data_IF_634824329143
#
_entry.id   IF_634824329143
#
_cell.length_a   1.000
_cell.length_b   1.000
_cell.length_c   1.000
_cell.angle_alpha   90.00
_cell.angle_beta   90.00
_cell.angle_gamma   90.00
#
_symmetry.space_group_name_H-M   'P 1'
#
loop_
_entity.id
_entity.type
_entity.pdbx_description
1 polymer ?
#
# COMPACT_ATOMS: atom_id res chain seq x y z
N UNK A 1 21.66 -5.80 -27.63
CA UNK A 1 20.86 -7.12 -28.71
C UNK A 1 21.42 -7.68 -27.92
N UNK A 2 20.12 -8.65 -27.38
CA UNK A 2 20.23 -10.19 -27.33
C UNK A 2 18.96 -10.96 -27.24
N UNK A 3 19.20 -11.07 -28.79
CA UNK A 3 17.67 -11.79 -28.97
C UNK A 3 17.65 -12.99 -29.29
N UNK A 4 17.10 -13.88 -28.25
CA UNK A 4 16.90 -15.39 -28.01
C UNK A 4 16.53 -15.83 -26.87
N UNK A 5 15.39 -16.58 -27.03
CA UNK A 5 14.74 -17.38 -25.40
C UNK A 5 13.26 -16.38 -25.10
N UNK A 6 12.42 -16.13 -25.99
CA UNK A 6 11.25 -15.56 -25.35
C UNK A 6 9.77 -16.45 -25.76
N UNK A 7 10.13 -17.62 -25.75
CA UNK A 7 9.33 -18.54 -26.08
C UNK A 7 8.40 -19.67 -25.08
N UNK A 8 9.77 -20.12 -24.11
CA UNK A 8 9.84 -21.14 -23.02
C UNK A 8 9.33 -21.17 -22.22
N UNK A 9 9.37 -19.53 -21.26
CA UNK A 9 8.83 -19.86 -19.78
C UNK A 9 7.14 -19.36 -19.55
N UNK A 10 6.33 -19.11 -20.91
CA UNK A 10 4.58 -18.85 -20.56
C UNK A 10 4.46 -20.18 -20.12
N UNK A 11 4.62 -21.32 -20.37
CA UNK A 11 3.95 -22.21 -20.36
C UNK A 11 4.08 -23.12 -18.38
N UNK A 12 4.78 -22.38 -17.91
CA UNK A 12 4.98 -22.62 -16.46
C UNK A 12 4.98 -22.15 -14.82
N UNK A 13 3.96 -20.95 -15.57
CA UNK A 13 4.35 -19.66 -14.90
C UNK A 13 2.16 -19.91 -14.62
N UNK A 14 1.38 -20.45 -14.90
CA UNK A 14 -0.36 -20.73 -14.67
C UNK A 14 -0.48 -20.70 -13.54
N UNK A 15 0.59 -21.38 -12.42
CA UNK A 15 0.17 -21.70 -10.72
C UNK A 15 0.57 -20.41 -10.10
N UNK A 16 -0.09 -19.69 -9.34
CA UNK A 16 0.27 -19.01 -8.78
C UNK A 16 -0.08 -19.35 -7.19
N UNK A 17 1.07 -19.00 -6.51
CA UNK A 17 0.69 -18.96 -5.12
C UNK A 17 0.32 -17.63 -4.03
N UNK A 18 -0.57 -17.60 -3.58
CA UNK A 18 -0.63 -16.18 -2.49
C UNK A 18 -0.35 -16.71 -1.40
N UNK A 19 1.00 -16.04 -0.70
CA UNK A 19 1.74 -16.23 0.82
C UNK A 19 0.54 -16.17 1.65
N UNK A 20 0.42 -16.66 2.78
CA UNK A 20 0.08 -15.92 3.75
C UNK A 20 0.25 -14.81 4.23
N UNK A 21 -0.35 -13.70 4.69
CA UNK A 21 -0.45 -12.20 5.25
C UNK A 21 -0.10 -11.15 3.69
N UNK A 22 -0.11 -11.79 2.51
CA UNK A 22 -0.03 -10.84 1.25
C UNK A 22 -1.30 -11.72 0.65
N UNK A 23 -2.70 -10.56 -0.07
CA UNK A 23 -3.62 -10.60 -0.91
C UNK A 23 -3.46 -10.48 -2.32
N UNK A 24 -4.24 -11.07 -3.11
CA UNK A 24 -3.81 -11.17 -4.76
C UNK A 24 -4.64 -10.10 -5.35
N UNK A 25 -4.92 -8.90 -5.99
CA UNK A 25 -5.80 -8.48 -6.55
C UNK A 25 -5.44 -8.73 -7.97
N UNK A 26 -6.39 -9.13 -8.60
CA UNK A 26 -6.37 -9.94 -10.01
C UNK A 26 -7.09 -8.92 -11.25
N UNK A 27 -6.54 -8.40 -11.74
CA UNK A 27 -7.21 -8.17 -13.36
C UNK A 27 -7.63 -8.81 -14.39
N UNK A 28 -8.78 -9.01 -14.58
CA UNK A 28 -9.05 -10.22 -15.93
C UNK A 28 -8.94 -8.76 -17.22
N UNK A 29 -8.27 -8.98 -18.20
CA UNK A 29 -8.15 -8.64 -19.69
C UNK A 29 -9.02 -8.65 -20.32
N UNK A 30 -9.78 -9.32 -20.25
CA UNK A 30 -11.23 -9.82 -21.27
C UNK A 30 -12.76 -9.27 -20.58
N UNK A 31 -12.55 -9.54 -19.71
CA UNK A 31 -14.17 -8.67 -18.93
C UNK A 31 -13.50 -7.66 -17.96
N UNK A 32 -12.18 -6.99 -17.91
CA UNK A 32 -12.02 -5.63 -17.35
C UNK A 32 -12.67 -5.51 -16.09
N UNK A 33 -12.57 -6.78 -15.26
CA UNK A 33 -13.33 -7.19 -14.10
C UNK A 33 -11.88 -7.11 -12.90
N UNK A 34 -11.76 -6.54 -12.01
CA UNK A 34 -11.01 -7.03 -10.73
C UNK A 34 -11.61 -7.85 -9.45
N UNK A 35 -10.88 -9.05 -8.72
CA UNK A 35 -11.10 -9.76 -7.86
C UNK A 35 -10.60 -9.54 -6.79
N UNK A 36 -10.56 -10.12 -5.54
CA UNK A 36 -9.20 -10.01 -4.91
C UNK A 36 -9.26 -11.71 -4.36
N UNK A 37 -8.39 -12.35 -3.90
CA UNK A 37 -7.66 -13.52 -3.82
C UNK A 37 -7.38 -13.59 -2.66
N UNK A 38 -7.82 -14.10 -1.37
CA UNK A 38 -7.22 -14.95 -0.22
C UNK A 38 -6.00 -15.78 -0.23
N UNK A 39 -4.87 -15.78 0.72
CA UNK A 39 -3.74 -16.85 0.57
C UNK A 39 -4.41 -18.09 0.03
N UNK A 40 -3.53 -19.09 -0.87
CA UNK A 40 -4.10 -20.10 -1.34
C UNK A 40 -3.35 -20.43 -2.79
N UNK A 41 -3.59 -21.27 -3.53
CA UNK A 41 -2.99 -21.84 -4.76
C UNK A 41 -4.07 -21.60 -5.96
N UNK A 42 -3.66 -20.53 -7.02
CA UNK A 42 -4.89 -20.43 -7.85
C UNK A 42 -3.82 -20.61 -9.28
N UNK A 43 -5.00 -21.21 -10.05
CA UNK A 43 -4.37 -21.26 -11.55
C UNK A 43 -4.69 -20.04 -12.40
N UNK A 44 -4.05 -19.26 -12.71
CA UNK A 44 -3.87 -17.98 -13.14
C UNK A 44 -3.18 -17.61 -14.68
N UNK A 45 -4.04 -18.32 -15.57
CA UNK A 45 -3.41 -17.89 -16.77
C UNK A 45 -2.54 -16.64 -17.42
N UNK A 46 -1.23 -16.37 -17.64
CA UNK A 46 -0.93 -15.30 -17.38
C UNK A 46 -1.32 -14.54 -18.87
N UNK A 47 -1.54 -14.54 -19.43
CA UNK A 47 -2.29 -13.91 -21.36
C UNK A 47 -3.78 -13.30 -20.38
N UNK A 48 -4.68 -14.11 -20.08
CA UNK A 48 -6.01 -13.57 -19.05
C UNK A 48 -6.13 -12.22 -17.90
N UNK A 49 -4.59 -13.33 -16.98
CA UNK A 49 -4.69 -12.27 -16.07
C UNK A 49 -3.25 -11.64 -15.46
N UNK A 50 -3.69 -10.71 -14.71
CA UNK A 50 -2.69 -9.73 -14.18
C UNK A 50 -3.30 -9.57 -12.82
N UNK A 51 -1.75 -10.52 -11.97
CA UNK A 51 -2.10 -10.57 -10.70
C UNK A 51 -0.96 -9.62 -9.89
N UNK A 52 -1.76 -8.55 -9.19
CA UNK A 52 -1.15 -7.59 -7.92
C UNK A 52 -0.85 -8.13 -6.39
N UNK A 53 0.32 -8.45 -6.13
CA UNK A 53 0.18 -8.78 -4.70
C UNK A 53 0.05 -7.38 -3.91
N UNK A 54 -0.48 -7.61 -2.64
CA UNK A 54 -0.96 -6.77 -1.60
C UNK A 54 -0.78 -7.30 -0.33
N UNK A 55 0.02 -6.61 0.47
CA UNK A 55 0.33 -6.44 1.97
C UNK A 55 -1.09 -6.63 2.63
N UNK A 56 -1.20 -7.17 3.23
CA UNK A 56 -2.71 -6.78 4.49
C UNK A 56 -2.20 -7.46 5.74
N UNK A 57 -1.26 -7.80 6.24
CA UNK A 57 -0.46 -7.62 7.73
C UNK A 57 -0.25 -6.89 7.94
N UNK A 58 -1.19 -6.79 9.50
CA UNK A 58 -0.68 -4.85 10.40
C UNK A 58 1.15 -5.36 9.97
N UNK A 59 1.29 -3.76 9.38
CA UNK A 59 2.42 -3.02 9.50
C UNK A 59 2.76 -1.78 10.13
N UNK A 60 3.70 -2.40 10.74
CA UNK A 60 3.80 -1.09 12.15
C UNK A 60 4.93 -0.35 11.31
N UNK A 61 4.58 1.18 10.77
CA UNK A 61 5.17 2.49 10.19
C UNK A 61 5.33 3.37 10.82
N UNK A 62 6.85 3.93 10.92
CA UNK A 62 7.41 4.92 11.86
C UNK A 62 6.99 6.22 10.74
N UNK A 63 6.89 7.21 11.25
CA UNK A 63 6.53 8.44 10.67
C UNK A 63 7.69 9.34 11.85
N UNK A 64 8.46 10.29 11.41
CA UNK A 64 9.12 11.49 11.94
C UNK A 64 8.59 12.86 11.52
N UNK A 65 8.51 13.94 11.93
CA UNK A 65 8.08 14.95 11.42
C UNK A 65 8.69 16.38 12.35
N UNK A 66 8.87 17.33 11.64
CA UNK A 66 9.75 18.89 12.54
C UNK A 66 8.53 19.65 11.72
N UNK A 67 8.05 20.29 13.04
CA UNK A 67 7.05 21.35 12.77
C UNK A 67 7.52 22.76 13.40
N UNK A 68 6.93 23.40 12.86
CA UNK A 68 6.54 25.26 13.35
C UNK A 68 5.62 25.26 13.17
N UNK A 69 5.21 25.69 14.92
CA UNK A 69 4.12 25.69 15.68
C UNK A 69 3.58 27.31 15.28
N UNK A 70 2.18 28.01 15.46
CA UNK A 70 1.99 29.17 15.39
C UNK A 70 2.96 30.12 16.20
N UNK A 71 3.33 29.63 17.15
CA UNK A 71 4.29 30.46 18.68
C UNK A 71 5.92 30.29 18.17
N UNK A 72 5.89 30.07 16.53
CA UNK A 72 7.28 29.71 15.38
C UNK A 72 8.33 29.10 16.85
N UNK A 73 8.02 27.85 17.49
CA UNK A 73 8.77 26.44 18.08
C UNK A 73 8.77 25.54 17.05
N UNK A 74 9.86 24.97 17.20
CA UNK A 74 10.33 23.39 16.64
C UNK A 74 9.50 22.93 17.89
N UNK A 75 9.10 21.72 17.21
CA UNK A 75 8.86 20.10 17.84
C UNK A 75 9.14 19.42 16.61
N UNK A 76 9.78 18.25 17.58
CA UNK A 76 10.08 16.71 16.59
C UNK A 76 8.74 15.94 17.20
N UNK A 77 8.67 15.76 16.28
CA UNK A 77 6.95 14.32 16.32
C UNK A 77 7.21 13.35 15.76
N UNK A 78 7.17 12.16 16.92
CA UNK A 78 7.18 10.41 16.25
C UNK A 78 5.84 10.01 16.28
N UNK A 79 5.31 9.43 15.36
CA UNK A 79 4.27 8.41 15.54
C UNK A 79 4.26 7.32 14.68
N UNK A 80 3.60 6.45 15.57
CA UNK A 80 3.80 4.80 15.14
C UNK A 80 2.53 4.57 14.86
N UNK A 81 2.33 4.34 13.30
CA UNK A 81 1.47 3.98 12.61
C UNK A 81 1.24 2.04 12.28
N UNK A 82 -0.03 1.36 12.74
CA UNK A 82 -0.15 0.27 12.44
C UNK A 82 -1.66 0.20 11.85
N UNK A 83 -0.64 -0.38 10.32
CA UNK A 83 -2.09 0.13 9.46
C UNK A 83 -2.24 -1.54 8.73
N UNK A 84 -3.48 -1.63 9.04
CA UNK A 84 -4.19 -3.13 8.10
C UNK A 84 -5.66 -2.52 7.51
N UNK A 85 -5.37 -3.20 5.87
CA UNK A 85 -6.25 -3.12 5.35
C UNK A 85 -7.76 -4.24 5.63
N UNK A 86 -8.55 -3.30 4.76
CA UNK A 86 -9.64 -4.16 4.88
C UNK A 86 -9.84 -4.68 3.88
N UNK A 87 -10.12 -6.17 4.16
CA UNK A 87 -10.20 -7.65 2.63
C UNK A 87 -11.33 -6.78 1.48
N UNK A 88 -12.41 -6.42 2.26
CA UNK A 88 -13.82 -5.98 1.10
C UNK A 88 -13.27 -4.95 0.63
N UNK A 89 -12.37 -3.85 0.68
CA UNK A 89 -12.18 -2.86 0.42
C UNK A 89 -11.23 -3.04 -0.55
N UNK A 90 -10.32 -3.84 -0.66
CA UNK A 90 -8.48 -3.95 -1.19
C UNK A 90 -8.73 -3.75 -2.29
N UNK A 91 -9.76 -4.42 -3.35
CA UNK A 91 -10.41 -3.45 -4.84
C UNK A 91 -10.06 -2.15 -4.78
N UNK A 92 -10.92 -1.51 -4.35
CA UNK A 92 -10.95 -0.21 -4.22
C UNK A 92 -9.80 0.72 -3.76
N UNK A 93 -8.86 -0.19 -2.71
CA UNK A 93 -7.57 0.93 -2.30
C UNK A 93 -6.24 0.21 -2.93
N UNK A 94 -6.46 -0.65 -4.01
CA UNK A 94 -5.53 -1.07 -5.02
C UNK A 94 -6.24 -0.26 -5.81
N UNK A 95 -7.08 0.43 -6.62
CA UNK A 95 -7.15 1.24 -7.68
C UNK A 95 -7.26 2.78 -7.41
N UNK A 96 -7.12 3.08 -5.86
CA UNK A 96 -6.67 4.39 -5.67
C UNK A 96 -5.71 5.11 -5.44
N UNK A 97 -4.94 3.52 -4.95
CA UNK A 97 -3.68 4.44 -4.27
C UNK A 97 -2.22 3.60 -4.89
N UNK A 98 -2.73 1.90 -5.33
CA UNK A 98 -1.74 0.99 -6.08
C UNK A 98 -1.00 -0.03 -4.50
N UNK A 99 -0.74 -0.49 -4.93
CA UNK A 99 0.28 -1.33 -4.40
C UNK A 99 0.51 -1.18 -3.34
N UNK A 100 1.72 -0.16 -3.20
CA UNK A 100 2.10 0.48 -2.39
C UNK A 100 1.55 1.65 -1.64
N UNK A 101 0.56 1.05 -1.30
CA UNK A 101 -0.56 2.03 -0.50
C UNK A 101 -0.20 2.41 1.03
N UNK A 102 1.16 1.76 1.94
CA UNK A 102 1.34 1.88 3.11
C UNK A 102 2.65 3.50 3.02
N UNK A 103 3.20 3.23 1.55
CA UNK A 103 4.34 4.48 1.65
C UNK A 103 3.47 6.05 1.10
N UNK A 104 2.77 5.78 0.47
CA UNK A 104 1.00 6.48 -0.35
C UNK A 104 0.20 7.10 1.04
N UNK A 105 0.33 5.97 1.51
CA UNK A 105 -0.76 7.02 3.26
C UNK A 105 0.70 7.67 3.54
N UNK A 106 1.66 7.07 4.01
CA UNK A 106 2.67 7.61 4.93
C UNK A 106 2.89 8.97 4.60
N UNK A 107 2.90 9.24 2.96
CA UNK A 107 3.13 10.63 2.80
C UNK A 107 2.46 11.28 2.47
N UNK A 108 1.25 10.93 2.60
CA UNK A 108 0.05 11.63 2.24
C UNK A 108 -0.31 12.31 4.24
N UNK A 109 0.17 11.15 5.00
CA UNK A 109 -0.45 11.57 6.55
C UNK A 109 1.42 12.77 6.70
N UNK A 110 2.15 12.66 6.26
CA UNK A 110 3.30 13.78 6.51
C UNK A 110 2.90 15.05 5.81
N UNK A 111 2.24 15.03 4.74
CA UNK A 111 2.07 16.54 4.20
C UNK A 111 0.64 17.02 4.99
N UNK A 112 -0.20 16.16 5.69
CA UNK A 112 -1.78 16.46 6.68
C UNK A 112 -0.83 16.72 7.57
N UNK A 113 -0.53 16.31 8.04
CA UNK A 113 0.39 16.72 9.53
C UNK A 113 1.34 18.13 9.46
N UNK A 114 2.20 18.48 8.32
CA UNK A 114 3.07 19.67 7.95
C UNK A 114 2.00 20.87 8.02
N UNK A 115 0.68 20.89 7.21
CA UNK A 115 -0.57 21.28 7.30
C UNK A 115 -1.36 21.88 8.76
N UNK A 116 -1.72 21.01 9.20
CA UNK A 116 -2.56 21.06 10.68
C UNK A 116 -1.11 21.49 11.86
N UNK A 117 0.28 21.38 11.59
CA UNK A 117 1.11 22.11 12.56
C UNK A 117 1.36 23.61 13.02
N UNK A 118 0.87 24.10 11.49
CA UNK A 118 0.89 25.39 11.21
C UNK A 118 -0.19 26.02 12.02
N UNK A 119 -1.16 25.27 12.68
CA UNK A 119 -2.59 26.13 13.56
C UNK A 119 -2.44 25.72 14.90
N UNK A 120 -1.68 24.72 15.49
CA UNK A 120 -1.34 24.48 16.80
C UNK A 120 -0.69 25.68 17.19
N UNK A 121 -0.99 26.18 18.64
CA UNK A 121 -0.83 27.21 19.45
C UNK A 121 -0.07 26.23 20.67
N UNK A 122 0.90 26.13 21.66
CA UNK A 122 1.15 25.45 22.62
C UNK A 122 0.22 26.57 23.84
N UNK A 123 -0.39 26.09 24.13
CA UNK A 123 -0.58 26.49 25.49
C UNK A 123 0.32 25.86 26.53
N UNK A 124 0.96 26.46 27.01
CA UNK A 124 1.69 26.05 27.72
C UNK A 124 1.22 26.16 29.21
N UNK A 125 -0.14 25.34 29.80
CA UNK A 125 -0.70 24.74 30.49
C UNK A 125 0.24 23.94 31.57
N UNK A 126 1.28 24.34 31.90
CA UNK A 126 2.17 23.69 32.98
C UNK A 126 1.44 24.33 34.53
N UNK A 127 0.62 23.64 34.91
CA UNK A 127 -0.15 23.10 36.18
C UNK A 127 1.02 21.87 37.01
#
# INVERSE_FOLDING_TARGET
MKVGGLIATTAYNSLYTVEPGYSAVVFNRFTESTFSLTPGIYFLPPFVYIPSLIEVKETISLLFFTLLTRDLKWIEVELHLLAQPQFEMLINLHKKIGVDYCNKLLSALSRSMLEFGKEFTISNSCR
#
